data_IF_944847370063
#
_entry.id   IF_944847370063
#
_cell.length_a   1.000
_cell.length_b   1.000
_cell.length_c   1.000
_cell.angle_alpha   90.00
_cell.angle_beta   90.00
_cell.angle_gamma   90.00
#
_symmetry.space_group_name_H-M   'P 1'
#
loop_
_entity.id
_entity.type
_entity.pdbx_description
1 polymer ?
#
# COMPACT_ATOMS: atom_id res chain seq x y z
N UNK A 1 64.19 -19.16 -13.79
CA UNK A 1 64.71 -18.09 -13.03
C UNK A 1 63.43 -17.20 -12.51
N UNK A 2 62.52 -17.37 -11.63
CA UNK A 2 61.87 -16.95 -10.92
C UNK A 2 62.28 -15.69 -10.30
N UNK A 3 61.36 -14.08 -11.03
CA UNK A 3 61.54 -13.65 -10.11
C UNK A 3 60.91 -12.32 -9.61
N UNK A 4 60.54 -12.63 -8.13
CA UNK A 4 59.86 -12.10 -7.06
C UNK A 4 59.74 -10.55 -7.45
N UNK A 5 58.45 -10.17 -7.52
CA UNK A 5 58.62 -8.16 -7.09
C UNK A 5 57.73 -8.41 -5.99
N UNK A 6 58.48 -7.40 -5.16
CA UNK A 6 58.21 -7.49 -3.89
C UNK A 6 57.04 -6.09 -3.83
N UNK A 7 55.64 -6.55 -3.28
CA UNK A 7 55.07 -5.15 -2.87
C UNK A 7 55.44 -4.48 -1.90
N UNK A 8 55.26 -2.95 -2.05
CA UNK A 8 54.90 -2.50 -0.07
C UNK A 8 54.03 -2.56 0.84
N UNK A 9 54.36 -3.09 1.75
CA UNK A 9 53.32 -2.60 3.01
C UNK A 9 53.14 -1.13 3.91
N UNK A 10 51.88 -1.12 3.42
CA UNK A 10 51.02 0.00 3.84
C UNK A 10 50.77 -0.01 5.22
N UNK A 11 51.41 0.04 6.23
CA UNK A 11 50.87 0.31 7.50
C UNK A 11 49.60 0.89 7.69
N UNK A 12 48.19 0.83 7.41
CA UNK A 12 47.30 2.03 7.57
C UNK A 12 46.60 1.86 9.35
N UNK A 13 47.70 2.82 10.25
CA UNK A 13 46.46 2.52 11.67
C UNK A 13 45.45 3.33 11.38
N UNK A 14 44.57 2.46 11.86
CA UNK A 14 42.67 2.99 11.84
C UNK A 14 42.74 3.45 13.15
N UNK A 15 42.61 4.69 13.28
CA UNK A 15 42.00 5.30 14.70
C UNK A 15 40.70 4.89 14.63
N UNK A 16 40.53 4.15 15.78
CA UNK A 16 39.01 3.91 16.01
C UNK A 16 38.71 5.12 16.39
N UNK A 17 37.46 5.88 16.26
CA UNK A 17 36.93 7.08 16.54
C UNK A 17 36.02 6.33 17.66
N UNK A 18 36.31 6.38 18.85
CA UNK A 18 35.77 5.79 19.90
C UNK A 18 34.50 6.71 20.39
N UNK A 19 34.51 7.72 19.54
CA UNK A 19 33.11 8.81 19.78
C UNK A 19 32.47 8.55 18.75
N UNK A 20 32.22 7.21 18.02
CA UNK A 20 30.82 6.87 17.28
C UNK A 20 30.63 5.49 17.93
N UNK A 21 31.38 4.84 19.13
CA UNK A 21 30.90 3.53 19.34
C UNK A 21 30.16 4.08 20.63
N UNK A 22 29.50 5.03 21.27
CA UNK A 22 28.82 5.63 21.96
C UNK A 22 27.37 5.72 21.79
N UNK A 23 27.09 5.89 20.59
CA UNK A 23 25.60 6.23 19.96
C UNK A 23 25.21 5.39 19.29
N UNK A 24 25.13 3.90 20.12
CA UNK A 24 24.07 2.62 19.89
C UNK A 24 23.75 1.81 20.96
N UNK A 25 23.69 2.40 22.38
CA UNK A 25 23.10 2.19 23.05
C UNK A 25 21.78 2.13 23.01
N UNK A 26 20.83 2.86 22.89
CA UNK A 26 19.25 3.22 22.59
C UNK A 26 19.07 2.86 21.38
N UNK A 27 19.39 1.82 20.44
CA UNK A 27 18.81 1.70 18.81
C UNK A 27 18.36 -0.23 19.51
N UNK A 28 17.96 -0.97 20.57
CA UNK A 28 17.37 -1.50 20.45
C UNK A 28 16.17 -2.12 21.62
N UNK A 29 14.81 -2.03 21.45
CA UNK A 29 13.77 -2.59 22.03
C UNK A 29 13.79 -4.00 21.98
N UNK A 30 13.59 -4.74 23.26
CA UNK A 30 13.32 -6.00 23.22
C UNK A 30 11.75 -6.22 22.88
N UNK A 31 11.45 -6.53 21.83
CA UNK A 31 10.56 -6.97 20.92
C UNK A 31 9.83 -8.00 21.81
N UNK A 32 10.60 -9.22 22.71
CA UNK A 32 9.96 -10.02 23.35
C UNK A 32 9.36 -9.64 24.75
N UNK A 33 9.58 -8.88 24.91
CA UNK A 33 9.23 -7.67 25.99
C UNK A 33 8.18 -6.62 25.88
N UNK A 34 7.78 -6.29 24.56
CA UNK A 34 6.35 -5.22 24.32
C UNK A 34 5.53 -5.65 25.21
N UNK A 35 5.18 -4.45 25.76
CA UNK A 35 4.25 -3.24 26.58
C UNK A 35 3.18 -2.92 26.03
N UNK A 36 2.10 -3.62 25.46
CA UNK A 36 0.77 -2.78 24.55
C UNK A 36 0.01 -2.39 25.69
N UNK A 37 -0.12 -1.89 26.59
CA UNK A 37 0.05 -0.76 27.49
C UNK A 37 0.67 0.53 28.18
N UNK A 38 1.59 0.63 27.40
CA UNK A 38 2.69 1.36 28.09
C UNK A 38 2.41 2.47 26.28
N UNK A 39 2.67 3.70 26.19
CA UNK A 39 2.98 4.58 25.57
C UNK A 39 4.17 4.54 24.72
N UNK A 40 4.60 4.92 23.61
CA UNK A 40 5.25 4.58 22.98
C UNK A 40 5.49 5.87 21.74
N UNK A 41 7.26 6.36 21.78
CA UNK A 41 7.54 7.92 21.09
C UNK A 41 7.25 7.08 19.98
N UNK A 42 7.31 8.12 18.26
CA UNK A 42 7.34 7.93 17.48
C UNK A 42 8.90 7.14 16.85
N UNK A 43 9.84 7.35 17.13
CA UNK A 43 11.02 7.04 17.41
C UNK A 43 11.44 5.76 17.70
N UNK A 44 10.81 5.07 19.04
CA UNK A 44 10.68 3.81 19.55
C UNK A 44 9.64 2.67 18.38
N UNK A 45 8.00 3.78 18.20
CA UNK A 45 7.57 2.78 17.01
C UNK A 45 8.29 2.53 15.56
N UNK A 46 9.21 3.81 14.98
CA UNK A 46 9.95 3.71 13.98
C UNK A 46 11.07 2.07 14.04
N UNK A 47 11.34 2.23 15.45
CA UNK A 47 12.66 0.89 15.84
C UNK A 47 12.02 -0.03 16.36
N UNK A 48 10.74 -0.03 16.42
CA UNK A 48 9.77 -1.17 16.43
C UNK A 48 9.48 -1.80 14.94
N UNK A 49 8.95 -0.92 13.80
CA UNK A 49 8.67 -1.21 12.60
C UNK A 49 9.98 -1.57 11.89
N UNK A 50 11.06 -1.31 12.00
CA UNK A 50 12.02 -1.93 11.48
C UNK A 50 12.32 -3.17 11.80
N UNK A 51 12.47 -3.70 12.99
CA UNK A 51 12.99 -4.68 13.80
C UNK A 51 11.87 -5.98 13.10
N UNK A 52 10.95 -5.38 12.82
CA UNK A 52 9.63 -6.33 12.56
C UNK A 52 9.63 -6.65 11.10
N UNK A 53 10.46 -6.07 10.57
CA UNK A 53 10.70 -6.57 8.88
C UNK A 53 10.90 -7.65 8.60
N UNK A 54 11.68 -8.51 9.56
CA UNK A 54 12.23 -9.69 9.38
C UNK A 54 12.06 -10.94 10.04
N UNK A 55 10.61 -10.38 11.15
CA UNK A 55 10.26 -11.35 12.25
C UNK A 55 8.65 -11.51 12.47
N UNK A 56 8.12 -12.15 12.84
CA UNK A 56 6.89 -11.50 13.80
C UNK A 56 6.73 -11.78 14.80
N UNK A 57 5.86 -11.16 15.53
CA UNK A 57 5.90 -11.24 17.36
C UNK A 57 4.52 -11.76 17.17
N UNK A 58 4.43 -13.39 18.68
CA UNK A 58 3.45 -13.72 19.13
C UNK A 58 2.96 -12.98 20.25
N UNK A 59 1.10 -11.83 19.83
CA UNK A 59 1.38 -11.14 20.54
C UNK A 59 -0.18 -12.51 21.25
N UNK A 60 -0.64 -12.32 22.93
CA UNK A 60 -2.16 -12.90 23.12
C UNK A 60 -3.04 -11.99 23.24
N UNK A 61 -4.28 -12.17 22.08
CA UNK A 61 -5.17 -11.47 21.92
C UNK A 61 -6.54 -12.98 22.08
N UNK A 62 -7.11 -12.10 23.08
CA UNK A 62 -7.95 -12.63 23.56
C UNK A 62 -8.00 -14.31 24.09
N UNK A 63 -7.05 -14.48 24.85
CA UNK A 63 -6.44 -15.87 25.42
C UNK A 63 -5.72 -16.46 23.98
N UNK A 64 -5.37 -16.10 22.62
CA UNK A 64 -4.96 -16.80 21.23
C UNK A 64 -3.49 -16.25 21.22
N UNK A 65 -2.46 -16.82 20.67
CA UNK A 65 -1.64 -16.40 20.44
C UNK A 65 -1.32 -16.01 18.79
N UNK A 66 -1.66 -14.97 18.15
CA UNK A 66 -1.65 -14.56 17.25
C UNK A 66 -0.26 -13.64 16.65
N UNK A 67 0.86 -14.26 15.52
CA UNK A 67 1.82 -13.70 15.05
C UNK A 67 1.03 -12.10 14.45
N UNK A 68 1.84 -11.48 15.41
CA UNK A 68 2.09 -9.49 14.35
C UNK A 68 3.67 -9.30 13.95
N UNK A 69 3.22 -8.50 12.75
CA UNK A 69 4.38 -8.49 11.70
C UNK A 69 4.13 -6.68 11.89
N UNK A 70 2.84 -6.06 11.99
CA UNK A 70 3.55 -4.82 12.14
C UNK A 70 2.33 -4.03 12.82
N UNK A 71 2.24 -2.09 13.44
CA UNK A 71 1.80 -1.48 14.27
C UNK A 71 1.37 -0.62 13.67
N UNK A 72 0.10 0.09 14.21
CA UNK A 72 0.03 1.64 13.50
C UNK A 72 0.01 1.83 14.99
N UNK A 73 0.31 3.19 15.18
CA UNK A 73 0.45 4.12 16.35
C UNK A 73 -0.76 5.47 16.13
N UNK A 74 -1.49 4.85 17.72
CA UNK A 74 -2.65 6.06 17.60
C UNK A 74 -1.98 7.00 18.55
N UNK A 75 -2.77 8.57 18.31
CA UNK A 75 -2.80 9.65 18.52
C UNK A 75 -2.55 9.50 20.11
N UNK A 76 -2.46 8.50 21.28
CA UNK A 76 -2.61 8.45 22.71
C UNK A 76 -0.80 7.73 22.75
N UNK A 77 -0.75 7.02 21.70
CA UNK A 77 0.88 6.91 21.53
C UNK A 77 0.72 5.52 21.61
N UNK A 78 -0.40 4.49 21.67
CA UNK A 78 -0.25 3.48 22.02
C UNK A 78 -0.49 2.25 20.62
N UNK A 79 0.68 1.05 20.52
CA UNK A 79 0.59 0.15 19.75
C UNK A 79 -0.46 -0.62 19.27
N UNK A 80 -1.44 -0.70 18.03
CA UNK A 80 -2.18 -1.05 17.71
C UNK A 80 -1.65 -2.40 16.89
N UNK A 81 -1.81 -3.68 17.03
CA UNK A 81 -1.45 -4.85 16.75
C UNK A 81 -2.02 -4.89 15.36
N UNK A 82 -1.70 -4.96 14.44
CA UNK A 82 -2.18 -5.75 12.74
C UNK A 82 -1.87 -6.88 12.84
N UNK A 83 -3.04 -7.76 12.48
CA UNK A 83 -3.18 -9.17 12.62
C UNK A 83 -2.77 -9.79 10.50
N UNK A 84 -1.90 -10.85 10.73
CA UNK A 84 -1.53 -10.53 9.17
C UNK A 84 -3.11 -11.03 8.21
N UNK A 85 -2.85 -10.71 6.82
CA UNK A 85 -4.17 -10.47 6.14
C UNK A 85 -4.39 -12.14 5.94
N UNK A 86 -5.45 -12.44 5.75
CA UNK A 86 -6.03 -13.98 5.21
C UNK A 86 -5.90 -13.92 3.57
N UNK A 87 -5.23 -14.55 3.16
CA UNK A 87 -5.02 -14.35 1.27
C UNK A 87 -6.22 -13.88 0.48
N UNK A 88 -7.03 -14.46 0.81
CA UNK A 88 -8.54 -13.96 0.31
C UNK A 88 -8.83 -12.79 0.03
N UNK A 89 -8.74 -12.22 1.51
CA UNK A 89 -8.59 -10.37 1.93
C UNK A 89 -7.92 -9.55 0.73
N UNK A 90 -6.14 -10.44 0.80
CA UNK A 90 -4.89 -9.56 0.20
C UNK A 90 -5.38 -9.92 -1.34
N UNK A 91 -6.10 -11.04 -1.80
CA UNK A 91 -6.38 -11.02 -3.25
C UNK A 91 -7.27 -9.65 -3.39
N UNK A 92 -8.22 -9.56 -2.53
CA UNK A 92 -9.62 -8.40 -2.71
C UNK A 92 -9.00 -7.14 -2.58
N UNK A 93 -7.93 -6.69 -2.09
CA UNK A 93 -6.96 -5.84 -1.67
C UNK A 93 -6.16 -5.27 -3.27
N UNK A 94 -5.39 -6.69 -3.69
CA UNK A 94 -4.64 -6.54 -5.02
C UNK A 94 -5.74 -5.87 -5.99
N UNK A 95 -6.86 -6.56 -6.39
CA UNK A 95 -8.00 -6.20 -7.11
C UNK A 95 -8.70 -4.80 -7.05
N UNK A 96 -8.61 -4.33 -5.91
CA UNK A 96 -9.09 -2.95 -5.57
C UNK A 96 -8.34 -1.95 -6.17
N UNK A 97 -7.01 -2.11 -5.62
CA UNK A 97 -5.68 -1.47 -5.35
C UNK A 97 -5.91 -0.82 -7.09
N UNK A 98 -5.53 -2.26 -7.82
CA UNK A 98 -5.60 -2.25 -9.64
C UNK A 98 -6.36 -1.41 -10.25
N UNK A 99 -8.04 -1.46 -9.29
CA UNK A 99 -8.92 -0.57 -10.28
C UNK A 99 -8.80 0.86 -10.12
N UNK A 100 -8.22 1.05 -8.73
CA UNK A 100 -7.99 2.51 -8.29
C UNK A 100 -6.66 3.11 -9.16
N UNK A 101 -5.88 2.55 -9.32
CA UNK A 101 -4.99 2.62 -10.07
C UNK A 101 -4.62 2.87 -11.57
N UNK A 102 -5.79 1.85 -12.50
CA UNK A 102 -6.04 2.09 -13.26
C UNK A 102 -7.04 3.45 -14.05
N UNK A 103 -8.11 3.78 -12.53
CA UNK A 103 -8.60 4.86 -13.25
C UNK A 103 -7.71 6.05 -12.85
N UNK A 104 -6.62 6.02 -11.62
CA UNK A 104 -5.71 7.09 -11.71
C UNK A 104 -5.00 7.36 -13.14
N UNK A 105 -5.01 6.64 -13.71
CA UNK A 105 -4.15 6.79 -14.93
C UNK A 105 -4.81 7.17 -16.14
N UNK A 106 -5.93 6.14 -16.10
CA UNK A 106 -7.17 6.72 -17.29
C UNK A 106 -8.07 8.07 -17.35
N UNK A 107 -8.29 8.40 -16.36
CA UNK A 107 -8.78 9.45 -15.99
C UNK A 107 -7.91 10.97 -15.99
N UNK A 108 -6.29 10.78 -15.57
CA UNK A 108 -5.65 12.16 -15.71
C UNK A 108 -5.39 12.45 -14.52
N UNK A 109 -5.88 11.82 -13.50
CA UNK A 109 -5.50 12.58 -11.87
C UNK A 109 -3.96 12.97 -11.40
N UNK A 110 -3.24 11.80 -11.56
CA UNK A 110 -1.64 11.67 -11.36
C UNK A 110 -1.71 11.79 -10.05
N UNK A 111 -2.50 11.36 -8.98
CA UNK A 111 -1.99 10.79 -7.52
C UNK A 111 -1.34 10.16 -7.40
N UNK A 112 -0.95 9.53 -6.51
CA UNK A 112 -0.15 8.26 -5.69
C UNK A 112 -1.30 7.06 -5.51
N UNK A 113 -1.11 5.84 -5.68
CA UNK A 113 -2.04 5.13 -5.09
C UNK A 113 -0.77 4.04 -4.30
N UNK A 114 -1.02 3.71 -2.96
CA UNK A 114 -0.23 2.80 -2.14
C UNK A 114 -1.41 1.78 -1.60
N UNK A 115 -0.37 0.55 -1.43
CA UNK A 115 -0.99 -1.14 -0.84
C UNK A 115 -0.37 -1.10 0.16
N UNK A 116 -1.15 -1.89 1.42
CA UNK A 116 -1.07 -2.82 2.22
C UNK A 116 0.41 -2.73 3.36
N UNK A 117 1.32 -1.62 3.23
CA UNK A 117 2.03 -1.54 4.39
C UNK A 117 2.78 0.04 3.86
N UNK A 118 2.13 0.83 3.00
CA UNK A 118 2.56 2.58 3.23
C UNK A 118 1.86 3.21 4.65
N UNK A 119 2.81 3.07 5.75
CA UNK A 119 2.41 4.01 6.78
C UNK A 119 1.81 5.79 6.35
N UNK A 120 1.55 6.41 7.28
CA UNK A 120 0.97 8.05 6.60
C UNK A 120 1.05 8.28 8.43
N UNK A 121 2.02 9.08 8.89
CA UNK A 121 1.62 10.03 9.40
C UNK A 121 0.18 11.73 9.54
N UNK A 122 -0.52 10.19 10.30
CA UNK A 122 -1.69 11.53 10.17
C UNK A 122 -1.90 12.74 10.94
N UNK A 123 -1.48 12.51 12.50
CA UNK A 123 -0.95 14.08 13.52
C UNK A 123 0.28 13.35 14.10
N UNK A 124 0.51 14.84 14.87
CA UNK A 124 2.03 13.75 15.40
C UNK A 124 1.55 13.38 16.38
N UNK A 125 2.59 12.13 16.09
CA UNK A 125 3.03 11.11 16.88
C UNK A 125 1.35 9.84 16.57
N UNK A 126 0.52 10.12 15.30
CA UNK A 126 -0.26 8.92 15.22
C UNK A 126 0.03 8.64 13.48
N UNK A 127 0.42 7.19 13.17
CA UNK A 127 0.45 6.66 11.69
C UNK A 127 -0.34 5.26 11.82
N UNK A 128 -0.76 5.73 10.89
CA UNK A 128 -1.99 4.52 10.09
C UNK A 128 -1.49 4.10 8.94
N UNK A 129 -1.86 2.77 8.87
CA UNK A 129 -1.40 1.74 7.92
C UNK A 129 -2.92 1.04 6.94
N UNK A 130 -3.26 2.09 6.01
CA UNK A 130 -4.09 1.86 5.05
C UNK A 130 -3.97 0.30 4.09
N UNK A 131 -5.24 -0.88 4.10
CA UNK A 131 -4.86 -1.89 3.04
C UNK A 131 -4.76 -0.84 1.92
N UNK A 132 -5.52 0.06 1.44
CA UNK A 132 -5.39 0.88 0.32
C UNK A 132 -5.16 2.16 0.31
N UNK A 133 -4.56 3.61 -0.10
CA UNK A 133 -4.82 4.70 -0.56
C UNK A 133 -4.09 5.62 -1.71
N UNK A 134 -5.20 6.38 -1.78
CA UNK A 134 -4.89 7.26 -2.61
C UNK A 134 -5.00 8.80 -2.29
N UNK A 135 -2.94 9.03 -2.52
CA UNK A 135 -3.04 10.88 -2.24
C UNK A 135 -3.01 11.22 -3.36
N UNK A 136 -3.68 12.29 -3.25
CA UNK A 136 -3.91 13.35 -4.32
C UNK A 136 -2.70 14.08 -4.76
N UNK A 137 -2.44 14.58 -6.49
CA UNK A 137 -1.62 14.84 -6.95
C UNK A 137 -1.13 16.27 -6.67
N UNK A 138 -1.61 16.95 -5.72
CA UNK A 138 -1.24 18.28 -5.00
C UNK A 138 -0.89 17.99 -3.86
N UNK A 139 -0.78 17.45 -3.69
CA UNK A 139 -0.36 16.92 -2.16
C UNK A 139 0.80 16.28 -2.48
N UNK A 140 0.73 15.03 -3.23
CA UNK A 140 2.08 13.98 -3.47
C UNK A 140 3.35 14.76 -3.72
N UNK A 141 2.90 16.21 -4.90
CA UNK A 141 4.29 16.51 -5.93
C UNK A 141 4.63 17.89 -4.63
N UNK A 142 3.97 17.91 -3.26
CA UNK A 142 4.48 19.08 -2.27
C UNK A 142 5.22 18.09 -0.88
N UNK A 143 5.10 17.00 -0.92
CA UNK A 143 5.58 15.68 -0.31
C UNK A 143 6.91 16.29 -0.27
N UNK A 144 7.75 16.82 1.09
CA UNK A 144 9.27 17.06 1.44
C UNK A 144 9.59 15.84 1.35
N UNK A 145 11.06 15.69 1.06
CA UNK A 145 12.16 14.30 1.09
C UNK A 145 11.37 13.51 2.48
N UNK A 146 11.57 14.19 3.45
CA UNK A 146 11.51 13.73 4.65
C UNK A 146 9.84 13.05 5.16
N UNK A 147 8.94 13.89 4.66
CA UNK A 147 7.54 13.21 4.41
C UNK A 147 7.32 12.17 3.79
N UNK A 148 7.96 11.85 2.39
CA UNK A 148 8.10 10.96 1.39
C UNK A 148 9.33 10.03 1.60
N UNK A 149 10.06 9.40 2.83
CA UNK A 149 10.98 8.61 2.62
C UNK A 149 10.71 8.27 4.75
N UNK A 150 10.07 9.07 5.48
CA UNK A 150 9.77 8.48 6.85
C UNK A 150 8.83 9.37 7.27
N UNK A 151 8.44 8.79 8.53
CA UNK A 151 7.64 8.88 9.25
C UNK A 151 7.71 10.53 9.95
N UNK A 152 8.72 11.24 9.45
CA UNK A 152 8.69 12.80 9.90
C UNK A 152 8.27 13.74 8.60
N UNK A 153 8.64 14.98 9.79
CA UNK A 153 8.26 16.04 8.84
C UNK A 153 6.60 16.48 9.13
N UNK A 154 6.16 17.65 8.83
CA UNK A 154 4.02 17.69 9.24
C UNK A 154 3.54 16.48 8.73
N UNK A 155 2.34 16.40 9.14
CA UNK A 155 2.21 15.16 9.54
C UNK A 155 0.59 15.30 7.77
N UNK A 156 0.64 14.48 7.12
CA UNK A 156 -0.66 14.87 6.12
C UNK A 156 -1.10 13.45 5.58
N UNK A 157 -2.23 13.65 5.63
CA UNK A 157 -3.51 12.64 5.53
C UNK A 157 -4.04 12.65 3.77
N UNK A 158 -4.08 10.93 3.52
CA UNK A 158 -4.07 10.92 1.80
C UNK A 158 -5.51 10.69 1.80
N UNK A 159 -6.13 10.47 0.66
CA UNK A 159 -7.41 10.52 0.84
C UNK A 159 -7.44 8.85 0.34
N UNK A 160 -8.08 8.08 2.23
CA UNK A 160 -8.11 6.54 1.86
C UNK A 160 -9.33 5.94 0.95
N UNK A 161 -9.38 5.03 0.81
CA UNK A 161 -9.95 4.02 -0.33
C UNK A 161 -10.63 2.69 0.58
N UNK A 162 -9.73 1.67 1.46
CA UNK A 162 -9.94 1.18 2.28
C UNK A 162 -9.52 1.01 3.34
N UNK A 163 -10.00 0.82 4.67
CA UNK A 163 -10.20 1.17 5.79
C UNK A 163 -10.80 2.22 6.67
N UNK A 164 -11.50 3.15 6.11
CA UNK A 164 -11.83 4.56 6.90
C UNK A 164 -12.45 5.23 5.71
N UNK A 165 -12.57 4.72 4.31
CA UNK A 165 -13.79 4.89 3.23
C UNK A 165 -14.72 3.65 3.25
N UNK A 166 -14.12 2.64 2.59
CA UNK A 166 -15.12 1.67 2.68
C UNK A 166 -14.30 0.45 3.84
N UNK A 167 -15.08 -0.28 4.57
CA UNK A 167 -14.53 -1.62 5.10
C UNK A 167 -15.49 -2.66 4.03
N UNK A 168 -14.71 -3.37 3.32
CA UNK A 168 -14.84 -4.47 2.83
C UNK A 168 -14.67 -6.15 3.13
N UNK A 169 -15.26 -6.78 3.66
CA UNK A 169 -15.44 -7.65 4.00
C UNK A 169 -15.87 -8.76 2.57
N UNK A 170 -14.66 -9.22 1.56
CA UNK A 170 -15.40 -9.75 0.97
C UNK A 170 -15.40 -11.28 1.35
N UNK A 171 -15.04 -12.10 2.19
CA UNK A 171 -15.60 -13.31 2.58
C UNK A 171 -17.03 -13.56 3.14
N UNK A 172 -17.94 -12.38 3.66
CA UNK A 172 -18.86 -12.53 4.40
C UNK A 172 -19.84 -11.30 3.26
N UNK A 173 -19.50 -11.19 2.34
CA UNK A 173 -20.23 -10.06 1.28
C UNK A 173 -20.52 -8.58 2.23
N UNK A 174 -20.13 -8.24 2.98
CA UNK A 174 -20.29 -7.20 3.77
C UNK A 174 -19.49 -5.84 3.36
N UNK A 175 -20.36 -4.47 3.09
CA UNK A 175 -19.64 -3.59 2.61
C UNK A 175 -20.21 -2.42 4.06
N UNK A 176 -19.04 -1.92 4.31
CA UNK A 176 -19.45 -0.70 5.42
C UNK A 176 -19.02 0.37 4.40
N UNK A 177 -20.15 1.57 4.27
CA UNK A 177 -19.16 2.66 3.63
C UNK A 177 -19.32 3.79 4.97
N UNK A 178 -18.12 4.48 5.52
CA UNK A 178 -17.43 5.66 6.60
C UNK A 178 -17.76 6.92 5.66
N UNK A 179 -18.78 7.56 6.17
CA UNK A 179 -19.11 9.00 5.53
C UNK A 179 -18.97 10.31 7.06
N UNK A 180 -18.49 11.14 6.77
CA UNK A 180 -17.94 12.00 7.20
C UNK A 180 -19.17 12.87 7.42
N UNK A 181 -19.47 13.67 8.55
CA UNK A 181 -21.36 14.16 8.46
C UNK A 181 -21.03 15.86 8.29
N UNK A 182 -21.65 16.41 7.31
CA UNK A 182 -21.22 18.00 7.24
C UNK A 182 -21.38 18.93 8.09
N UNK A 183 -22.38 18.65 8.99
CA UNK A 183 -23.61 19.43 10.14
C UNK A 183 -22.58 19.11 11.20
N UNK A 184 -21.51 18.03 11.51
CA UNK A 184 -20.80 17.87 12.65
C UNK A 184 -19.36 17.70 12.90
N UNK A 185 -19.05 16.76 11.66
CA UNK A 185 -17.63 16.37 11.11
C UNK A 185 -17.60 14.94 11.80
N UNK A 186 -19.06 14.36 12.34
CA UNK A 186 -18.48 13.26 13.06
C UNK A 186 -18.59 11.87 11.98
N UNK A 187 -18.01 10.53 12.14
CA UNK A 187 -18.00 9.76 11.44
C UNK A 187 -18.85 8.68 11.63
N UNK A 188 -19.99 8.45 10.64
CA UNK A 188 -20.76 7.26 11.03
C UNK A 188 -20.36 6.05 9.73
N UNK A 189 -21.03 5.13 9.40
CA UNK A 189 -20.83 3.84 8.78
C UNK A 189 -22.50 3.58 8.30
N UNK A 190 -22.32 3.55 6.65
CA UNK A 190 -23.64 3.05 6.54
C UNK A 190 -23.21 1.62 6.15
N UNK A 191 -23.91 0.61 6.37
CA UNK A 191 -24.14 -0.88 5.33
C UNK A 191 -24.94 -0.35 4.31
N UNK A 192 -23.89 -1.19 3.27
CA UNK A 192 -24.84 -1.57 1.84
C UNK A 192 -24.68 -2.97 1.40
N UNK A 193 -25.79 -2.50 0.34
CA UNK A 193 -26.04 -4.54 -0.13
C UNK A 193 -24.33 -4.55 -0.65
N UNK A 194 -24.27 -5.90 -0.99
CA UNK A 194 -22.73 -5.92 -2.08
C UNK A 194 -23.19 -5.70 -3.35
N UNK A 195 -22.31 -4.77 -3.87
CA UNK A 195 -22.78 -4.19 -5.01
C UNK A 195 -21.51 -2.63 -5.72
N UNK A 196 -21.57 -2.30 -6.49
CA UNK A 196 -20.38 -1.87 -7.43
C UNK A 196 -20.75 -0.56 -5.99
N UNK A 197 -19.23 0.55 -5.71
CA UNK A 197 -18.92 1.15 -5.21
C UNK A 197 -18.54 2.67 -5.53
N UNK A 198 -19.17 3.27 -5.57
CA UNK A 198 -19.05 4.96 -5.97
C UNK A 198 -18.20 5.50 -5.68
N UNK A 199 -17.16 6.37 -5.64
CA UNK A 199 -15.44 6.80 -5.52
C UNK A 199 -15.83 8.19 -4.63
N UNK A 200 -17.50 8.63 -4.71
CA UNK A 200 -18.00 10.39 -4.34
C UNK A 200 -16.98 11.14 -4.69
N UNK A 201 -17.02 12.21 -3.78
CA UNK A 201 -15.92 13.63 -3.83
C UNK A 201 -14.79 12.91 -3.95
N UNK A 202 -14.82 12.17 -2.82
CA UNK A 202 -13.05 11.48 -2.44
C UNK A 202 -12.15 10.84 -4.05
N UNK A 203 -13.13 9.99 -5.24
CA UNK A 203 -12.61 9.73 -6.42
C UNK A 203 -13.77 9.98 -7.40
N UNK A 204 -13.28 10.89 -7.90
CA UNK A 204 -14.57 11.04 -8.95
C UNK A 204 -14.36 10.58 -9.59
N UNK A 205 -15.96 10.03 -10.75
CA UNK A 205 -16.06 9.13 -11.22
C UNK A 205 -15.45 7.65 -11.29
N UNK A 206 -14.83 7.67 -10.28
CA UNK A 206 -14.37 6.15 -9.98
C UNK A 206 -15.44 5.47 -9.31
N UNK A 207 -15.54 4.16 -9.69
CA UNK A 207 -16.82 2.69 -9.78
C UNK A 207 -16.07 2.23 -9.07
N UNK A 208 -16.03 1.55 -8.12
CA UNK A 208 -15.04 -0.15 -7.95
C UNK A 208 -16.01 -0.97 -8.14
N UNK A 209 -15.57 -1.64 -9.25
CA UNK A 209 -16.46 -3.05 -9.95
C UNK A 209 -16.29 -4.41 -8.31
N UNK A 210 -17.26 -4.44 -8.09
CA UNK A 210 -17.29 -5.17 -7.04
C UNK A 210 -17.26 -7.05 -7.60
N UNK A 211 -18.03 -7.27 -8.72
CA UNK A 211 -17.74 -8.07 -9.70
C UNK A 211 -16.43 -8.81 -9.77
N UNK A 212 -15.59 -7.97 -10.18
CA UNK A 212 -13.97 -8.43 -10.66
C UNK A 212 -13.32 -8.51 -8.91
N UNK A 213 -13.49 -7.80 -7.97
CA UNK A 213 -13.07 -8.65 -6.65
C UNK A 213 -13.63 -9.61 -6.11
N UNK A 214 -14.95 -10.03 -6.76
CA UNK A 214 -15.80 -11.76 -6.57
C UNK A 214 -14.78 -12.18 -7.51
N UNK A 215 -14.88 -12.26 -8.67
CA UNK A 215 -14.16 -13.26 -9.82
C UNK A 215 -12.40 -13.07 -9.47
N UNK A 216 -11.69 -12.41 -8.96
CA UNK A 216 -10.17 -12.67 -8.54
C UNK A 216 -10.05 -13.49 -7.43
N UNK A 217 -11.00 -13.41 -6.12
CA UNK A 217 -11.14 -14.26 -5.01
C UNK A 217 -11.49 -15.46 -5.59
N UNK A 218 -12.60 -15.90 -5.88
CA UNK A 218 -13.02 -17.11 -6.63
C UNK A 218 -12.11 -17.70 -7.02
N UNK A 219 -11.34 -17.21 -8.24
CA UNK A 219 -10.64 -17.87 -9.49
C UNK A 219 -11.22 -18.87 -10.24
N UNK A 220 -12.74 -19.04 -10.18
CA UNK A 220 -13.25 -19.69 -11.00
C UNK A 220 -13.23 -19.62 -12.34
N UNK A 221 -13.22 -20.71 -13.26
CA UNK A 221 -12.66 -20.37 -14.81
C UNK A 221 -14.18 -19.39 -15.04
N UNK A 222 -14.31 -18.70 -16.22
CA UNK A 222 -15.43 -17.83 -16.36
C UNK A 222 -16.40 -19.11 -17.59
N UNK A 223 -17.22 -19.96 -16.89
CA UNK A 223 -17.57 -20.51 -17.94
C UNK A 223 -17.79 -20.20 -19.62
N UNK A 224 -16.18 -20.75 -19.96
CA UNK A 224 -16.29 -20.13 -21.20
C UNK A 224 -17.38 -20.97 -22.46
N UNK A 225 -18.34 -19.73 -22.80
CA UNK A 225 -19.27 -19.93 -23.79
C UNK A 225 -18.41 -21.19 -24.99
N UNK A 226 -18.99 -21.93 -25.48
CA UNK A 226 -18.29 -23.15 -25.92
C UNK A 226 -18.10 -22.70 -27.89
N UNK A 227 -18.83 -21.51 -27.68
CA UNK A 227 -18.86 -21.13 -29.11
C UNK A 227 -17.32 -20.18 -29.24
N UNK A 228 -16.58 -19.64 -27.77
CA UNK A 228 -15.52 -18.51 -28.05
C UNK A 228 -14.45 -19.81 -27.94
N UNK A 229 -14.12 -20.49 -29.15
CA UNK A 229 -12.68 -21.19 -29.25
C UNK A 229 -11.78 -19.93 -29.82
N UNK A 230 -10.84 -19.47 -28.65
CA UNK A 230 -9.85 -18.62 -29.34
C UNK A 230 -9.28 -19.45 -30.94
N UNK A 231 -9.74 -18.45 -31.65
CA UNK A 231 -8.93 -18.71 -32.74
C UNK A 231 -7.39 -18.21 -32.94
N UNK A 232 -6.71 -18.60 -32.76
CA UNK A 232 -5.19 -18.66 -33.08
C UNK A 232 -4.87 -17.54 -33.60
N UNK A 233 -5.54 -16.87 -34.82
CA UNK A 233 -5.34 -16.02 -35.73
C UNK A 233 -6.43 -14.65 -35.59
N UNK A 234 -7.18 -14.61 -34.08
CA UNK A 234 -7.56 -13.25 -33.43
C UNK A 234 -7.22 -12.17 -33.52
N UNK A 235 -7.11 -11.39 -34.54
CA UNK A 235 -6.26 -9.59 -34.57
C UNK A 235 -6.67 -9.10 -33.66
N UNK A 236 -6.28 -8.53 -33.03
CA UNK A 236 -6.83 -7.42 -31.93
C UNK A 236 -6.20 -6.22 -32.32
N UNK A 237 -7.10 -4.72 -32.85
CA UNK A 237 -6.91 -3.87 -33.39
C UNK A 237 -6.98 -3.23 -32.36
N UNK A 238 -5.68 -1.49 -32.32
CA UNK A 238 -6.29 -0.50 -31.47
C UNK A 238 -7.39 0.38 -31.52
N UNK A 239 -8.23 1.09 -31.32
CA UNK A 239 -9.05 2.10 -31.69
C UNK A 239 -8.54 2.84 -31.58
N UNK A 240 -7.29 3.66 -31.42
CA UNK A 240 -7.24 4.86 -31.23
C UNK A 240 -5.60 4.76 -32.56
N UNK A 241 -5.03 4.15 -33.41
CA UNK A 241 -4.43 3.97 -34.19
C UNK A 241 -4.24 2.50 -35.20
N UNK A 242 -3.52 2.93 -36.06
CA UNK A 242 -3.22 1.67 -36.81
C UNK A 242 -3.00 -0.04 -36.73
N UNK A 243 -1.97 0.24 -35.29
CA UNK A 243 -1.50 -1.40 -35.02
C UNK A 243 -2.64 -2.27 -34.35
N UNK A 244 -1.98 -3.62 -34.73
CA UNK A 244 -3.10 -4.43 -34.22
C UNK A 244 -2.11 -6.01 -33.78
N UNK A 245 -2.63 -6.91 -32.96
CA UNK A 245 -2.03 -7.65 -31.72
C UNK A 245 -2.48 -9.24 -32.10
N UNK A 246 -1.34 -9.52 -31.66
CA UNK A 246 -2.11 -11.08 -31.60
C UNK A 246 -2.53 -11.75 -30.46
N UNK A 247 -2.58 -10.85 -28.77
CA UNK A 247 -2.33 -11.02 -28.20
C UNK A 247 -3.24 -9.98 -27.41
N UNK A 248 -4.73 -10.13 -26.30
CA UNK A 248 -5.47 -8.92 -26.21
C UNK A 248 -4.35 -8.25 -25.45
N UNK A 249 -3.89 -8.85 -24.09
CA UNK A 249 -2.75 -8.32 -23.36
C UNK A 249 -1.57 -7.42 -23.86
N UNK A 250 -1.32 -7.34 -25.16
CA UNK A 250 -0.19 -6.62 -26.00
C UNK A 250 -1.09 -5.47 -26.61
N UNK A 251 -2.24 -5.68 -26.72
CA UNK A 251 -3.03 -4.49 -27.08
C UNK A 251 -3.49 -3.85 -26.22
N UNK A 252 -3.82 -4.32 -24.84
CA UNK A 252 -4.03 -3.31 -23.41
C UNK A 252 -2.82 -2.78 -23.55
N UNK A 253 -1.23 -3.28 -23.17
CA UNK A 253 0.21 -3.09 -22.87
C UNK A 253 0.10 -1.53 -23.63
N UNK A 254 0.01 -1.58 -25.09
CA UNK A 254 -0.11 -0.43 -26.03
C UNK A 254 -1.02 0.59 -25.74
N UNK A 255 -1.94 -0.02 -25.00
CA UNK A 255 -3.09 1.22 -25.12
C UNK A 255 -2.78 2.25 -23.88
N UNK A 256 -2.51 1.38 -22.80
CA UNK A 256 -1.58 2.06 -21.40
C UNK A 256 -0.76 2.90 -21.84
N UNK A 257 0.33 2.77 -22.70
CA UNK A 257 1.86 3.23 -22.59
C UNK A 257 1.12 4.75 -24.03
N UNK A 258 1.09 4.42 -25.05
CA UNK A 258 1.11 5.03 -26.17
C UNK A 258 -0.25 5.51 -26.42
N UNK A 259 -1.61 5.84 -25.53
CA UNK A 259 -2.72 6.26 -25.98
C UNK A 259 -3.12 7.51 -24.52
N UNK A 260 -3.12 6.38 -23.37
CA UNK A 260 -3.48 6.66 -21.83
C UNK A 260 -2.25 7.66 -21.20
N UNK A 261 -1.17 6.88 -21.15
CA UNK A 261 0.02 7.54 -20.43
C UNK A 261 0.52 8.65 -21.07
N UNK A 262 1.16 8.45 -22.55
CA UNK A 262 1.88 9.50 -23.50
C UNK A 262 1.43 11.12 -23.31
N UNK A 263 -0.15 10.94 -23.25
CA UNK A 263 -0.64 12.24 -22.63
C UNK A 263 -0.67 12.55 -21.64
N UNK A 264 0.42 12.44 -20.80
CA UNK A 264 1.09 12.78 -19.52
C UNK A 264 2.22 13.60 -19.80
N UNK A 265 3.04 13.34 -20.67
CA UNK A 265 4.17 13.74 -21.15
C UNK A 265 4.34 15.30 -21.90
N UNK A 266 3.27 15.72 -22.94
CA UNK A 266 2.93 17.17 -23.74
C UNK A 266 2.71 18.08 -22.89
N UNK A 267 2.83 18.54 -21.83
CA UNK A 267 2.63 19.62 -21.40
C UNK A 267 3.80 19.86 -20.17
#
# INVERSE_FOLDING_TARGET
MSKSARFPSVSRTVSVDRSKEIARETDYLDLDQLDLNRTYTLEEFEIISDQLKNRSLEIKVDSELVPISHFELDKSGKLVPMSPTPIFKEVAVVEIYAQIRNWNVQTGQNGAVTCSQGGFLIEMGEVQIPDVAFTPKEIYRNLTDEQGTSFRGPPFSPTFVVELGWLIDPINDEIWVYKRSPANGNVFRCHRDWGDLDGGDTLPGFKLDIRNVKEAISQEPSESDPSESEDENTQHSCPYCSQTFSNGYHLMKHMENDHLRKKRISR
#
